data_IF_709457515266
#
_entry.id   IF_709457515266
#
_cell.length_a   1.000
_cell.length_b   1.000
_cell.length_c   1.000
_cell.angle_alpha   90.00
_cell.angle_beta   90.00
_cell.angle_gamma   90.00
#
_symmetry.space_group_name_H-M   'P 1'
#
loop_
_entity.id
_entity.type
_entity.pdbx_description
1 polymer ?
#
# COMPACT_ATOMS: atom_id res chain seq x y z
N UNK A 1 20.76 28.68 29.85
CA UNK A 1 21.48 27.72 29.13
C UNK A 1 20.76 27.17 28.40
N UNK A 2 19.68 27.60 27.20
CA UNK A 2 19.00 26.56 25.84
C UNK A 2 19.44 27.42 24.56
N UNK A 3 20.44 26.77 24.10
CA UNK A 3 20.91 27.47 22.98
C UNK A 3 20.24 27.00 21.83
N UNK A 4 20.14 28.07 20.93
CA UNK A 4 19.47 27.60 19.00
C UNK A 4 18.21 27.08 18.82
N UNK A 5 17.24 27.78 19.17
CA UNK A 5 15.90 27.37 18.46
C UNK A 5 16.07 27.64 17.08
N UNK A 6 16.60 26.44 16.55
CA UNK A 6 16.88 25.79 15.03
C UNK A 6 14.76 26.05 14.82
N UNK A 7 13.95 27.07 14.05
CA UNK A 7 12.85 26.92 13.61
C UNK A 7 11.80 25.52 13.61
N UNK A 8 12.82 24.20 13.38
CA UNK A 8 12.09 23.61 13.03
C UNK A 8 11.73 22.59 14.63
N UNK A 9 10.93 22.22 15.37
CA UNK A 9 10.02 21.67 16.43
C UNK A 9 10.80 19.86 16.11
N UNK A 10 11.98 19.48 16.46
CA UNK A 10 12.46 18.27 16.28
C UNK A 10 10.57 17.29 16.33
N UNK A 11 10.07 17.48 17.27
CA UNK A 11 8.46 16.86 17.24
C UNK A 11 7.45 16.66 16.11
N UNK A 12 8.24 17.53 15.34
CA UNK A 12 6.78 17.77 14.13
C UNK A 12 6.54 16.61 13.67
N UNK A 13 5.34 16.02 13.39
CA UNK A 13 4.87 15.00 12.70
C UNK A 13 5.29 14.81 11.05
N UNK A 14 4.87 15.97 10.58
CA UNK A 14 5.51 16.11 9.32
C UNK A 14 6.82 15.75 9.11
N UNK A 15 7.66 15.44 9.60
CA UNK A 15 9.18 15.66 9.58
C UNK A 15 9.30 13.80 9.50
N UNK A 16 8.21 13.13 10.61
CA UNK A 16 8.43 11.58 10.63
C UNK A 16 7.27 10.93 9.08
N UNK A 17 6.12 11.73 8.74
CA UNK A 17 6.04 11.33 7.12
C UNK A 17 6.73 11.24 6.49
N UNK A 18 7.67 12.38 6.32
CA UNK A 18 8.48 12.74 5.57
C UNK A 18 10.06 11.40 5.44
N UNK A 19 10.15 10.81 6.63
CA UNK A 19 11.29 10.17 6.59
C UNK A 19 10.67 8.99 6.79
N UNK A 20 9.43 8.46 7.01
CA UNK A 20 8.61 7.36 6.24
C UNK A 20 8.79 6.67 4.33
N UNK A 21 8.42 8.19 3.95
CA UNK A 21 8.24 8.36 2.59
C UNK A 21 9.70 7.83 2.22
N UNK A 22 10.46 8.79 2.76
CA UNK A 22 12.01 8.54 1.78
C UNK A 22 12.50 7.38 2.51
N UNK A 23 12.51 6.50 3.72
CA UNK A 23 12.34 5.20 4.00
C UNK A 23 12.17 3.82 3.00
N UNK A 24 10.87 4.17 2.47
CA UNK A 24 9.98 3.58 1.49
C UNK A 24 10.60 3.69 0.38
N UNK A 25 11.21 5.47 -0.22
CA UNK A 25 11.74 5.01 -1.68
C UNK A 25 13.49 4.26 -1.50
N UNK A 26 14.24 4.62 -0.43
CA UNK A 26 15.24 4.19 -0.06
C UNK A 26 15.09 2.09 -0.37
N UNK A 27 14.11 1.68 0.20
CA UNK A 27 14.06 0.18 0.18
C UNK A 27 13.32 0.06 -1.40
N UNK A 28 12.56 0.50 -1.40
CA UNK A 28 11.97 0.63 -3.40
C UNK A 28 13.06 0.86 -4.20
N UNK A 29 14.08 2.00 -4.32
CA UNK A 29 15.17 1.55 -4.70
C UNK A 29 16.30 0.22 -4.33
N UNK A 30 16.55 -0.41 -3.29
CA UNK A 30 17.04 -1.40 -3.02
C UNK A 30 16.47 -2.35 -4.08
N UNK A 31 15.59 -2.45 -3.90
CA UNK A 31 14.53 -3.67 -4.01
C UNK A 31 14.92 -3.76 -5.50
N UNK A 32 14.67 -2.54 -6.53
CA UNK A 32 14.80 -2.14 -7.89
C UNK A 32 16.36 -2.70 -8.23
N UNK A 33 17.18 -2.74 -7.45
CA UNK A 33 18.62 -2.50 -7.76
C UNK A 33 19.05 -4.35 -7.31
N UNK A 34 17.93 -5.12 -6.63
CA UNK A 34 18.44 -6.40 -6.21
C UNK A 34 17.99 -7.11 -7.56
N UNK A 35 16.41 -6.77 -8.01
CA UNK A 35 16.14 -7.20 -9.38
C UNK A 35 16.80 -6.94 -10.74
N UNK A 36 17.37 -5.58 -10.97
CA UNK A 36 18.08 -5.49 -11.33
C UNK A 36 19.81 -6.36 -11.40
N UNK A 37 20.15 -6.74 -10.71
CA UNK A 37 21.36 -7.66 -10.33
C UNK A 37 21.79 -8.90 -10.76
N UNK A 38 20.05 -9.70 -11.50
CA UNK A 38 20.13 -10.86 -11.73
C UNK A 38 20.58 -10.94 -13.15
N UNK A 39 21.66 -11.93 -12.93
CA UNK A 39 22.78 -12.14 -14.44
C UNK A 39 22.07 -13.04 -15.72
N UNK A 40 20.78 -13.30 -15.49
CA UNK A 40 20.46 -13.66 -16.70
C UNK A 40 19.25 -12.77 -17.33
N UNK A 41 18.80 -11.58 -16.41
CA UNK A 41 17.71 -10.31 -17.03
C UNK A 41 18.87 -9.64 -18.23
N UNK A 42 18.50 -9.88 -19.54
CA UNK A 42 19.21 -8.36 -20.65
C UNK A 42 19.23 -7.37 -20.25
N UNK A 43 20.09 -6.63 -20.64
CA UNK A 43 20.12 -5.37 -20.07
C UNK A 43 19.53 -3.93 -20.98
N UNK A 44 18.50 -4.72 -22.13
CA UNK A 44 17.68 -3.77 -22.47
C UNK A 44 16.68 -4.62 -22.56
N UNK A 45 15.78 -3.79 -22.94
CA UNK A 45 13.94 -4.61 -22.68
C UNK A 45 13.93 -5.10 -24.42
N UNK A 46 12.93 -6.25 -24.27
CA UNK A 46 13.02 -6.93 -25.92
C UNK A 46 11.76 -6.99 -26.44
N UNK A 47 11.28 -6.54 -27.38
CA UNK A 47 9.94 -6.20 -28.22
C UNK A 47 9.24 -7.79 -28.42
N UNK A 48 10.39 -8.52 -28.13
CA UNK A 48 9.47 -10.27 -28.55
C UNK A 48 9.21 -10.77 -27.58
N UNK A 49 9.57 -10.66 -26.21
CA UNK A 49 9.09 -10.99 -25.12
C UNK A 49 7.56 -10.91 -25.10
N UNK A 50 7.11 -11.87 -23.66
CA UNK A 50 5.81 -11.79 -23.80
C UNK A 50 5.43 -10.42 -22.42
N UNK A 51 6.69 -9.74 -21.56
CA UNK A 51 6.47 -8.99 -20.70
C UNK A 51 7.73 -8.02 -21.71
N UNK A 52 8.02 -7.12 -22.44
CA UNK A 52 9.28 -6.46 -23.03
C UNK A 52 10.12 -5.77 -22.22
N UNK A 53 9.28 -5.14 -21.00
CA UNK A 53 9.82 -3.97 -20.00
C UNK A 53 11.16 -4.61 -18.88
N UNK A 54 10.67 -6.26 -18.83
CA UNK A 54 11.81 -6.73 -18.16
C UNK A 54 12.79 -7.40 -18.74
N UNK A 55 13.58 -5.83 -17.96
CA UNK A 55 15.11 -5.89 -18.32
C UNK A 55 15.89 -5.14 -17.31
N UNK A 56 17.18 -5.40 -17.40
CA UNK A 56 18.11 -4.46 -16.12
C UNK A 56 18.20 -3.22 -16.31
N UNK A 57 18.19 -2.89 -17.17
CA UNK A 57 18.22 -0.68 -17.42
C UNK A 57 17.07 -0.21 -17.23
N UNK A 58 15.65 -1.08 -17.36
CA UNK A 58 14.48 -0.40 -16.58
C UNK A 58 14.28 -0.99 -14.95
N UNK A 59 14.88 -1.23 -14.29
CA UNK A 59 15.16 -1.49 -13.02
C UNK A 59 16.02 -0.76 -12.11
N UNK A 60 16.99 -0.46 -13.32
CA UNK A 60 18.35 0.20 -12.64
C UNK A 60 17.57 1.63 -12.92
N UNK A 61 16.93 2.00 -14.15
CA UNK A 61 16.32 3.11 -13.98
C UNK A 61 15.27 3.31 -13.20
N UNK A 62 14.58 3.07 -12.93
CA UNK A 62 13.25 3.08 -12.22
C UNK A 62 14.17 3.36 -10.70
N UNK A 63 15.21 2.32 -10.21
CA UNK A 63 15.95 2.31 -8.73
C UNK A 63 16.64 3.91 -8.62
N UNK A 64 17.15 4.06 -9.43
CA UNK A 64 18.02 5.14 -9.77
C UNK A 64 17.15 6.49 -9.57
N UNK A 65 15.94 6.36 -10.64
CA UNK A 65 15.14 7.65 -10.40
C UNK A 65 14.70 7.65 -8.74
N UNK A 66 14.24 7.01 -8.29
CA UNK A 66 13.85 6.55 -6.96
C UNK A 66 15.03 7.04 -5.43
N UNK A 67 16.40 6.86 -6.09
CA UNK A 67 16.86 7.01 -5.19
C UNK A 67 17.63 8.58 -5.30
N UNK A 68 17.90 8.75 -6.61
CA UNK A 68 17.58 10.36 -7.04
C UNK A 68 16.89 11.11 -6.05
N UNK A 69 15.54 10.68 -6.30
CA UNK A 69 14.25 12.05 -5.45
C UNK A 69 14.55 11.53 -4.38
N UNK A 70 14.99 10.50 -3.59
CA UNK A 70 15.26 10.33 -2.23
C UNK A 70 16.67 11.12 -1.70
N UNK A 71 17.54 11.45 -2.58
CA UNK A 71 18.17 11.85 -1.69
C UNK A 71 18.16 13.34 -2.03
N UNK A 72 17.95 14.39 -2.72
CA UNK A 72 17.19 15.28 -3.05
C UNK A 72 16.00 15.38 -2.00
N UNK A 73 14.53 15.06 -1.77
CA UNK A 73 13.95 15.15 -0.55
C UNK A 73 14.39 15.11 0.70
N UNK A 74 15.17 14.08 0.96
CA UNK A 74 16.19 14.15 2.18
C UNK A 74 16.76 15.33 2.88
N UNK A 75 17.52 16.03 1.82
CA UNK A 75 18.42 17.05 1.81
C UNK A 75 17.35 18.72 1.83
N UNK A 76 16.31 18.81 1.26
CA UNK A 76 15.48 19.30 0.84
C UNK A 76 14.64 19.74 2.45
N UNK A 77 14.34 18.69 3.23
CA UNK A 77 13.42 18.27 4.46
C UNK A 77 14.60 18.09 5.49
N UNK A 78 15.66 18.06 5.48
CA UNK A 78 16.73 18.80 6.42
C UNK A 78 16.92 20.01 6.39
N UNK A 79 17.52 20.64 5.24
CA UNK A 79 17.57 22.74 4.88
C UNK A 79 16.13 23.17 5.56
N UNK A 80 14.64 22.97 4.91
CA UNK A 80 13.67 23.14 5.12
C UNK A 80 12.76 22.77 6.30
N UNK A 81 13.43 21.98 7.11
CA UNK A 81 12.72 21.47 8.44
C UNK A 81 13.83 22.44 9.66
N UNK A 82 15.05 22.18 9.17
CA UNK A 82 15.94 22.49 10.43
C UNK A 82 16.60 23.87 10.32
N UNK A 83 16.86 23.92 8.99
CA UNK A 83 17.47 25.47 8.78
C UNK A 83 17.27 26.60 8.29
N UNK A 84 16.37 26.43 7.04
CA UNK A 84 15.70 27.84 6.58
C UNK A 84 14.47 27.45 5.95
N UNK A 85 13.16 27.83 6.53
CA UNK A 85 11.47 27.33 6.33
C UNK A 85 11.31 27.29 4.59
N UNK A 86 12.22 28.49 3.81
CA UNK A 86 11.88 28.55 2.55
C UNK A 86 12.18 27.73 1.31
N UNK A 87 12.67 26.10 2.09
CA UNK A 87 13.21 25.27 1.43
C UNK A 87 11.95 23.98 1.28
N UNK A 88 10.97 24.44 2.13
CA UNK A 88 9.61 24.03 2.08
C UNK A 88 9.31 24.08 0.85
N UNK A 89 9.18 24.86 0.46
CA UNK A 89 8.23 25.01 -1.15
C UNK A 89 9.29 24.32 -2.10
N UNK A 90 10.43 23.90 -2.56
CA UNK A 90 11.12 23.45 -3.41
C UNK A 90 10.85 21.61 -3.09
N UNK A 91 10.35 21.47 -1.09
CA UNK A 91 10.15 20.55 -1.38
C UNK A 91 8.96 19.76 -1.59
N UNK A 92 8.01 20.57 -1.65
CA UNK A 92 6.64 20.70 -2.07
C UNK A 92 6.55 19.73 -3.51
N UNK A 93 7.38 20.51 -4.61
CA UNK A 93 7.41 20.40 -5.53
C UNK A 93 8.09 19.29 -5.75
N UNK A 94 9.39 18.56 -5.08
CA UNK A 94 9.94 17.48 -5.44
C UNK A 94 8.70 16.25 -4.76
N UNK A 95 8.16 16.50 -3.85
CA UNK A 95 6.88 15.44 -3.19
C UNK A 95 6.19 15.74 -4.18
N UNK A 96 5.62 16.46 -5.34
CA UNK A 96 4.87 16.31 -6.85
C UNK A 96 5.50 14.90 -7.54
N UNK A 97 6.70 15.23 -8.19
CA UNK A 97 7.66 14.60 -8.81
C UNK A 97 7.70 12.93 -7.86
N UNK A 98 7.88 13.00 -6.51
CA UNK A 98 7.88 11.72 -5.80
C UNK A 98 7.05 11.11 -5.83
N UNK A 99 5.34 11.91 -6.05
CA UNK A 99 4.18 10.90 -6.15
C UNK A 99 4.13 10.31 -8.02
N UNK A 100 4.42 11.24 -8.46
CA UNK A 100 4.23 11.01 -10.21
C UNK A 100 5.39 9.57 -10.42
N UNK A 101 6.15 9.26 -9.71
CA UNK A 101 7.67 8.25 -9.71
C UNK A 101 7.24 7.20 -9.58
N UNK A 102 6.33 7.21 -8.14
CA UNK A 102 5.52 6.35 -7.44
C UNK A 102 4.54 5.19 -8.43
N UNK A 103 3.79 6.22 -9.14
CA UNK A 103 2.71 6.00 -9.67
C UNK A 103 2.97 5.35 -10.96
N UNK A 104 4.19 5.62 -12.11
CA UNK A 104 4.96 5.25 -12.77
C UNK A 104 5.39 3.95 -12.64
N UNK A 105 5.74 3.63 -11.49
CA UNK A 105 6.80 2.02 -10.94
C UNK A 105 5.47 0.91 -10.65
N UNK A 106 4.44 1.82 -9.69
CA UNK A 106 3.50 0.47 -9.72
C UNK A 106 3.21 0.54 -11.04
N UNK A 107 2.56 1.33 -12.25
CA UNK A 107 1.94 1.35 -13.15
C UNK A 107 2.88 0.28 -14.18
N UNK A 108 4.07 0.28 -14.15
CA UNK A 108 5.07 -0.28 -14.98
C UNK A 108 5.20 -1.88 -14.54
N UNK A 109 5.48 -2.11 -13.10
CA UNK A 109 5.47 -3.60 -12.27
C UNK A 109 4.42 -4.30 -12.24
N UNK A 110 3.50 -3.31 -12.16
CA UNK A 110 1.75 -3.33 -11.93
C UNK A 110 1.44 -4.15 -13.07
N UNK A 111 2.14 -3.91 -14.88
CA UNK A 111 1.55 -4.41 -15.75
C UNK A 111 1.97 -5.75 -15.59
N UNK A 112 3.96 -5.83 -15.38
CA UNK A 112 4.28 -7.32 -15.18
C UNK A 112 3.75 -8.56 -14.91
N UNK A 113 2.89 -8.04 -13.62
CA UNK A 113 2.31 -8.64 -12.84
C UNK A 113 0.68 -9.46 -13.47
N UNK A 114 0.46 -7.94 -13.93
CA UNK A 114 -1.08 -8.58 -14.73
C UNK A 114 -0.93 -9.70 -16.01
N UNK A 115 0.44 -9.32 -16.99
CA UNK A 115 0.99 -10.62 -18.21
C UNK A 115 1.23 -11.59 -17.37
N UNK A 116 2.29 -11.75 -16.22
CA UNK A 116 2.27 -13.16 -15.37
C UNK A 116 0.84 -13.75 -15.28
N UNK A 117 -0.08 -13.07 -14.64
CA UNK A 117 -1.10 -13.26 -13.93
C UNK A 117 -2.07 -14.13 -14.81
N UNK A 118 -1.89 -13.43 -15.85
CA UNK A 118 -2.52 -13.73 -17.38
C UNK A 118 -2.15 -14.84 -18.12
N UNK A 119 -0.89 -15.27 -18.21
CA UNK A 119 -0.05 -16.29 -18.65
C UNK A 119 -0.55 -17.46 -17.36
N UNK A 120 -0.14 -17.54 -16.15
CA UNK A 120 -0.49 -18.49 -15.58
C UNK A 120 -1.87 -19.08 -15.19
N UNK A 121 -2.57 -17.95 -15.34
CA UNK A 121 -4.25 -18.40 -15.50
C UNK A 121 -4.87 -19.09 -16.52
N UNK A 122 -4.38 -18.69 -18.18
CA UNK A 122 -4.29 -19.61 -19.16
C UNK A 122 -3.17 -21.12 -19.30
N UNK A 123 -2.27 -20.81 -18.70
CA UNK A 123 -1.65 -22.31 -18.64
C UNK A 123 -2.19 -22.99 -17.84
N UNK A 124 -3.17 -22.48 -16.63
CA UNK A 124 -3.84 -23.75 -15.68
C UNK A 124 -5.03 -24.11 -16.36
N UNK A 125 -5.55 -23.26 -17.22
CA UNK A 125 -6.79 -23.63 -18.17
C UNK A 125 -6.70 -25.07 -19.03
N UNK A 126 -5.47 -24.31 -19.91
CA UNK A 126 -5.00 -25.76 -20.92
C UNK A 126 -4.27 -26.59 -20.17
N UNK A 127 -3.40 -26.67 -19.02
CA UNK A 127 -3.48 -28.18 -18.15
C UNK A 127 -4.69 -28.75 -17.80
N UNK A 128 -5.99 -28.55 -17.39
CA UNK A 128 -7.19 -28.82 -16.67
C UNK A 128 -7.77 -29.28 -18.28
N UNK A 129 -7.34 -28.53 -19.75
CA UNK A 129 -8.05 -29.17 -20.55
C UNK A 129 -7.46 -30.31 -21.38
N UNK A 130 -6.42 -30.75 -20.73
CA UNK A 130 -5.29 -31.95 -21.55
C UNK A 130 -4.29 -30.79 -23.19
N UNK A 131 -4.46 -29.40 -23.26
CA UNK A 131 -4.08 -28.89 -24.58
C UNK A 131 -2.41 -28.85 -23.84
N UNK A 132 -1.25 -28.83 -25.17
CA UNK A 132 -0.61 -28.85 -25.36
C UNK A 132 -0.06 -27.40 -24.62
N UNK A 133 1.21 -27.44 -23.74
CA UNK A 133 1.78 -25.85 -22.65
C UNK A 133 2.87 -25.27 -23.76
N UNK A 134 2.54 -24.10 -23.57
CA UNK A 134 3.10 -23.23 -24.18
C UNK A 134 4.31 -22.92 -23.18
N UNK A 135 5.33 -23.08 -23.14
CA UNK A 135 6.73 -22.66 -22.63
C UNK A 135 6.83 -21.37 -22.43
N UNK A 136 7.50 -20.80 -20.83
CA UNK A 136 7.09 -20.20 -20.53
C UNK A 136 8.67 -19.35 -20.97
N UNK A 137 8.30 -18.16 -21.02
CA UNK A 137 9.77 -17.05 -21.83
C UNK A 137 11.07 -16.95 -20.42
N UNK A 138 12.00 -16.26 -20.81
CA UNK A 138 12.41 -15.44 -19.64
C UNK A 138 12.08 -14.52 -19.01
N UNK A 139 11.35 -13.54 -19.15
CA UNK A 139 10.51 -12.36 -18.82
C UNK A 139 8.98 -13.00 -17.85
N UNK A 140 8.47 -14.33 -18.49
CA UNK A 140 7.82 -14.37 -17.21
C UNK A 140 8.28 -15.42 -15.89
N UNK A 141 9.44 -16.22 -16.52
CA UNK A 141 10.02 -16.82 -15.02
C UNK A 141 10.69 -15.60 -14.86
N UNK A 142 11.20 -14.96 -14.95
CA UNK A 142 11.69 -14.25 -13.99
C UNK A 142 10.59 -13.31 -13.16
N UNK A 143 9.65 -12.81 -13.66
CA UNK A 143 8.63 -12.11 -12.81
C UNK A 143 7.82 -12.94 -12.04
N UNK A 144 7.62 -14.59 -12.50
CA UNK A 144 7.56 -15.57 -11.26
C UNK A 144 8.04 -15.77 -10.39
N UNK A 145 9.46 -15.71 -10.49
CA UNK A 145 10.44 -15.84 -9.49
C UNK A 145 10.59 -14.88 -8.54
N UNK A 146 10.35 -13.92 -8.63
CA UNK A 146 10.40 -12.79 -8.55
C UNK A 146 9.17 -11.41 -7.83
N UNK A 147 7.80 -12.17 -7.85
CA UNK A 147 6.68 -11.59 -8.03
C UNK A 147 6.74 -11.05 -6.44
N UNK A 148 6.68 -11.67 -5.59
CA UNK A 148 6.34 -10.96 -4.46
C UNK A 148 7.16 -9.69 -4.12
N UNK A 149 8.54 -9.60 -4.58
CA UNK A 149 9.46 -8.42 -4.77
C UNK A 149 8.85 -7.48 -5.55
N UNK A 150 8.61 -7.45 -6.61
CA UNK A 150 7.47 -6.94 -7.37
C UNK A 150 6.52 -6.55 -7.08
N UNK A 151 5.48 -7.12 -6.43
CA UNK A 151 4.12 -6.74 -5.86
C UNK A 151 4.51 -5.97 -4.56
N UNK A 152 5.45 -6.29 -3.54
CA UNK A 152 5.82 -5.07 -2.60
C UNK A 152 6.75 -3.99 -2.75
N UNK A 153 6.93 -3.84 -3.65
CA UNK A 153 7.33 -2.11 -4.82
C UNK A 153 5.77 -1.83 -5.33
N UNK A 154 5.08 -2.41 -6.05
CA UNK A 154 4.03 -1.57 -6.33
C UNK A 154 3.38 -1.61 -5.48
N UNK A 155 2.87 -2.42 -3.76
CA UNK A 155 2.03 -1.26 -2.98
C UNK A 155 2.55 -0.58 -2.33
N UNK A 156 3.84 -0.79 -1.75
CA UNK A 156 4.53 0.36 -1.31
C UNK A 156 4.53 2.16 -1.89
N UNK A 157 4.80 1.80 -3.60
CA UNK A 157 4.69 3.42 -3.82
C UNK A 157 3.07 3.59 -3.96
N UNK A 158 2.07 2.88 -3.70
CA UNK A 158 0.76 3.35 -3.72
C UNK A 158 0.43 3.97 -2.24
N UNK A 159 1.31 3.06 -1.39
CA UNK A 159 0.75 3.86 0.04
C UNK A 159 1.97 5.18 0.36
N UNK A 160 3.43 5.29 -0.51
CA UNK A 160 4.10 6.49 -0.13
C UNK A 160 3.43 7.71 0.03
N UNK A 161 2.65 8.03 -1.33
CA UNK A 161 1.86 9.11 -1.28
C UNK A 161 0.79 9.67 -0.54
N UNK A 162 0.61 8.57 0.41
CA UNK A 162 -0.29 9.13 1.49
C UNK A 162 0.62 9.95 2.46
N UNK A 163 2.02 9.73 2.96
CA UNK A 163 2.14 10.17 3.68
C UNK A 163 2.96 11.22 3.70
N UNK A 164 3.17 11.96 2.53
CA UNK A 164 3.85 13.03 1.85
C UNK A 164 2.65 13.99 1.17
N UNK A 165 1.13 13.38 1.27
CA UNK A 165 -0.23 14.09 1.15
C UNK A 165 -0.21 15.05 2.53
N UNK A 166 0.34 13.61 4.05
CA UNK A 166 -0.41 13.85 5.10
C UNK A 166 0.64 14.63 5.99
N UNK A 167 2.12 14.62 5.69
CA UNK A 167 3.12 15.97 6.07
C UNK A 167 2.82 16.99 5.47
N UNK A 168 2.21 17.81 4.16
CA UNK A 168 1.63 19.17 4.18
C UNK A 168 0.76 19.55 4.56
N UNK A 169 -0.24 18.61 5.90
CA UNK A 169 -1.29 18.73 6.62
C UNK A 169 -1.08 19.14 7.83
N UNK A 170 0.19 18.38 8.36
CA UNK A 170 0.15 18.40 10.23
C UNK A 170 1.12 19.38 10.22
N UNK A 171 0.79 20.04 11.41
CA UNK A 171 1.71 21.35 11.98
C UNK A 171 2.35 20.63 13.33
N UNK A 172 3.16 21.35 14.05
CA UNK A 172 3.88 20.69 15.21
C UNK A 172 2.66 20.80 16.15
N UNK A 173 1.41 21.49 16.61
CA UNK A 173 0.72 21.33 17.12
C UNK A 173 -0.45 20.40 17.37
N UNK A 174 -0.24 19.24 15.98
CA UNK A 174 -0.98 18.32 15.38
C UNK A 174 -1.42 17.77 16.51
N UNK A 175 -2.67 16.89 16.76
CA UNK A 175 -2.82 15.87 17.64
C UNK A 175 -2.29 14.44 17.03
N UNK A 176 -1.92 13.41 17.84
CA UNK A 176 -1.08 12.29 17.88
C UNK A 176 -1.97 11.63 16.67
N UNK A 177 -3.13 11.47 16.92
CA UNK A 177 -4.16 10.98 16.21
C UNK A 177 -4.57 11.42 14.93
N UNK A 178 -4.70 12.52 14.32
CA UNK A 178 -4.46 13.04 13.07
C UNK A 178 -3.37 12.74 12.37
N UNK A 179 -2.30 12.53 13.07
CA UNK A 179 -0.71 12.19 12.59
C UNK A 179 -0.79 10.19 12.24
N UNK A 180 -1.26 10.18 13.22
CA UNK A 180 -0.82 8.10 13.11
C UNK A 180 -2.48 7.85 12.33
N UNK A 181 -3.48 7.67 13.46
CA UNK A 181 -4.25 6.50 13.39
C UNK A 181 -5.39 6.79 12.09
N UNK A 182 -5.44 8.37 11.70
CA UNK A 182 -6.85 8.10 10.27
C UNK A 182 -5.78 7.94 9.03
N UNK A 183 -4.43 8.32 8.85
CA UNK A 183 -3.78 7.53 7.87
C UNK A 183 -3.53 6.20 7.83
N UNK A 184 -3.09 6.32 9.17
CA UNK A 184 -3.26 4.52 9.20
C UNK A 184 -4.22 4.01 8.50
N UNK A 185 -5.46 4.29 8.99
CA UNK A 185 -6.45 3.87 8.31
C UNK A 185 -6.79 4.06 6.79
N UNK A 186 -6.14 4.94 6.49
CA UNK A 186 -6.08 5.20 4.43
C UNK A 186 -4.79 4.00 3.80
N UNK A 187 -3.59 3.99 4.77
CA UNK A 187 -2.56 3.08 4.49
C UNK A 187 -3.15 1.68 4.48
N UNK A 188 -3.83 1.28 5.38
CA UNK A 188 -3.96 -0.51 5.92
C UNK A 188 -5.39 -0.54 4.73
N UNK A 189 -6.32 0.40 4.34
CA UNK A 189 -6.92 0.60 2.98
C UNK A 189 -6.33 -0.23 1.90
N UNK A 190 -5.19 1.25 1.75
CA UNK A 190 -4.55 0.89 0.18
C UNK A 190 -3.79 0.16 0.24
N UNK A 191 -3.24 -0.44 1.25
CA UNK A 191 -2.69 -1.82 1.29
C UNK A 191 -3.76 -2.66 0.71
N UNK A 192 -4.29 -3.23 2.03
CA UNK A 192 -5.58 -4.33 1.37
C UNK A 192 -5.90 -4.17 -0.37
N UNK A 193 -6.02 -3.05 -0.54
CA UNK A 193 -6.47 -2.65 -1.71
C UNK A 193 -5.65 -3.14 -3.13
N UNK A 194 -4.44 -2.82 -2.91
CA UNK A 194 -3.08 -3.00 -4.24
C UNK A 194 -2.55 -4.43 -3.96
N UNK A 195 -2.58 -5.27 -2.95
CA UNK A 195 -2.69 -6.71 -2.70
C UNK A 195 -3.55 -7.31 -3.30
N UNK A 196 -4.32 -6.87 -3.57
CA UNK A 196 -5.74 -7.39 -4.32
C UNK A 196 -5.78 -6.96 -5.51
N UNK A 197 -5.89 -5.91 -5.92
CA UNK A 197 -5.40 -5.24 -7.14
C UNK A 197 -4.67 -5.78 -8.39
N UNK A 198 -3.34 -6.41 -7.26
CA UNK A 198 -2.14 -6.88 -8.52
C UNK A 198 -2.02 -8.39 -8.46
N UNK A 199 -2.59 -9.61 -7.34
CA UNK A 199 -2.49 -10.42 -7.25
C UNK A 199 -3.46 -11.03 -8.59
N UNK A 200 -4.77 -10.48 -8.96
CA UNK A 200 -5.85 -10.59 -9.69
C UNK A 200 -6.44 -12.20 -9.78
N UNK A 201 -6.30 -12.80 -8.95
CA UNK A 201 -6.89 -14.25 -8.95
C UNK A 201 -8.21 -14.40 -8.84
N UNK A 202 -8.99 -13.53 -9.07
CA UNK A 202 -10.59 -13.67 -8.85
C UNK A 202 -11.16 -12.46 -9.22
N UNK A 203 -12.32 -12.51 -10.08
CA UNK A 203 -13.58 -11.51 -9.98
C UNK A 203 -13.76 -11.01 -8.42
N UNK A 204 -13.63 -11.80 -7.28
CA UNK A 204 -14.25 -11.63 -5.85
C UNK A 204 -13.03 -10.97 -5.55
N UNK A 205 -12.05 -11.09 -5.63
CA UNK A 205 -10.46 -10.20 -4.72
C UNK A 205 -10.34 -8.81 -5.96
N UNK A 206 -10.68 -8.70 -7.13
CA UNK A 206 -11.03 -7.46 -7.82
C UNK A 206 -12.06 -6.64 -7.54
N UNK A 207 -12.82 -7.07 -7.00
CA UNK A 207 -14.33 -6.61 -6.30
C UNK A 207 -14.26 -6.00 -4.68
N UNK A 208 -13.06 -6.79 -3.93
CA UNK A 208 -12.73 -6.26 -3.27
C UNK A 208 -11.52 -5.73 -3.08
N UNK A 209 -10.80 -5.72 -3.81
CA UNK A 209 -9.63 -4.37 -4.16
C UNK A 209 -10.55 -3.35 -4.23
N UNK A 210 -11.60 -2.88 -5.09
CA UNK A 210 -12.41 -1.93 -5.85
C UNK A 210 -12.82 -1.25 -4.18
N UNK A 211 -13.61 -2.05 -3.51
CA UNK A 211 -14.13 -1.90 -2.53
C UNK A 211 -13.59 -1.15 -1.31
N UNK A 212 -12.31 -1.82 -1.27
CA UNK A 212 -11.21 -1.02 -0.51
C UNK A 212 -10.72 0.57 -0.88
N UNK A 213 -10.46 0.49 -2.06
CA UNK A 213 -10.39 1.82 -3.02
C UNK A 213 -11.22 3.02 -2.79
N UNK A 214 -12.46 2.35 -2.61
CA UNK A 214 -13.92 3.38 -2.14
C UNK A 214 -13.70 4.09 -0.81
N UNK A 215 -13.60 2.72 -0.09
CA UNK A 215 -13.07 2.78 1.47
C UNK A 215 -11.90 4.17 2.03
N UNK A 216 -11.21 3.79 1.37
CA UNK A 216 -9.46 4.56 0.96
C UNK A 216 -10.19 5.99 0.97
N UNK A 217 -10.96 5.86 -0.01
CA UNK A 217 -11.25 7.81 -0.46
C UNK A 217 -11.86 8.10 -0.03
N UNK A 218 -13.02 7.39 0.88
CA UNK A 218 -14.48 7.95 1.59
C UNK A 218 -13.39 8.53 2.90
N UNK A 219 -12.99 8.14 3.72
CA UNK A 219 -12.54 8.08 4.58
C UNK A 219 -11.22 9.32 4.46
N UNK A 220 -10.71 9.78 3.02
CA UNK A 220 -9.53 10.43 2.78
C UNK A 220 -10.57 11.64 2.90
N UNK A 221 -11.89 11.62 2.13
CA UNK A 221 -12.13 12.68 2.10
C UNK A 221 -13.07 12.62 3.51
N UNK A 222 -13.94 12.49 4.15
CA UNK A 222 -14.45 12.75 5.55
C UNK A 222 -13.68 13.12 6.61
N UNK A 223 -12.29 12.82 6.42
CA UNK A 223 -10.76 13.30 7.51
C UNK A 223 -10.79 14.58 6.97
N UNK A 224 -10.48 14.91 5.73
CA UNK A 224 -10.50 16.50 5.61
C UNK A 224 -11.14 17.44 5.57
N UNK A 225 -12.98 16.89 5.35
CA UNK A 225 -13.77 17.90 5.52
C UNK A 225 -13.98 18.26 7.32
N UNK A 226 -13.72 16.80 8.14
CA UNK A 226 -13.70 17.04 9.53
C UNK A 226 -12.40 18.01 9.82
N UNK A 227 -11.35 18.17 9.57
CA UNK A 227 -10.50 18.67 9.28
C UNK A 227 -10.67 20.48 9.49
N UNK A 228 -11.62 20.58 8.12
CA UNK A 228 -11.71 22.15 8.45
C UNK A 228 -13.31 22.52 8.72
N UNK A 229 -14.30 22.09 8.50
CA UNK A 229 -15.39 22.19 9.19
C UNK A 229 -15.51 21.87 10.91
N UNK A 230 -14.77 20.78 11.60
CA UNK A 230 -14.83 20.92 13.14
C UNK A 230 -16.17 20.93 14.01
N UNK A 231 -16.86 19.98 13.50
CA UNK A 231 -18.45 19.61 13.51
C UNK A 231 -18.49 18.45 14.46
N UNK A 232 -19.25 18.70 16.20
CA UNK A 232 -19.27 17.74 16.70
C UNK A 232 -20.30 16.39 15.89
N UNK A 233 -21.22 16.68 15.02
CA UNK A 233 -22.24 16.13 14.22
C UNK A 233 -20.96 14.91 13.09
N UNK A 234 -20.32 16.17 12.01
CA UNK A 234 -19.31 15.23 12.03
C UNK A 234 -18.22 14.17 12.41
N UNK A 235 -17.83 14.50 13.52
CA UNK A 235 -16.86 13.42 13.77
C UNK A 235 -17.99 12.60 14.67
N UNK A 236 -19.70 12.44 14.77
CA UNK A 236 -20.53 11.11 14.95
C UNK A 236 -20.25 10.47 13.64
N UNK A 237 -20.35 11.00 12.63
CA UNK A 237 -20.39 10.07 11.28
C UNK A 237 -18.94 9.78 10.99
N UNK A 238 -17.75 10.26 11.41
CA UNK A 238 -16.68 10.00 10.97
C UNK A 238 -16.57 8.79 12.17
N UNK A 239 -16.99 8.40 13.29
CA UNK A 239 -16.73 7.74 14.23
C UNK A 239 -17.63 6.20 13.75
N UNK A 240 -18.72 6.54 12.73
CA UNK A 240 -19.43 5.17 12.17
C UNK A 240 -19.01 4.82 10.87
N UNK A 241 -18.28 5.79 10.50
CA UNK A 241 -17.77 5.67 9.27
C UNK A 241 -16.90 4.47 9.52
N UNK A 242 -15.89 4.56 10.70
CA UNK A 242 -14.51 3.59 11.02
C UNK A 242 -14.99 2.45 11.41
N UNK A 243 -16.36 2.53 12.29
CA UNK A 243 -17.21 1.35 12.83
C UNK A 243 -17.25 0.25 11.56
N UNK A 244 -17.90 0.58 10.77
CA UNK A 244 -18.56 0.21 9.31
C UNK A 244 -17.40 -0.20 9.27
N UNK A 245 -16.15 0.54 8.57
CA UNK A 245 -14.62 -0.05 8.01
C UNK A 245 -14.05 -1.13 8.77
N UNK A 246 -14.58 -1.56 10.21
CA UNK A 246 -13.54 -2.45 11.28
C UNK A 246 -14.38 -3.64 10.63
N UNK A 247 -15.76 -3.82 10.49
CA UNK A 247 -16.80 -4.90 10.12
C UNK A 247 -16.30 -5.00 8.43
N UNK A 248 -16.40 -4.58 7.71
CA UNK A 248 -15.88 -4.77 6.57
C UNK A 248 -14.76 -5.25 6.39
N UNK A 249 -13.61 -4.83 6.97
CA UNK A 249 -12.19 -5.73 7.51
C UNK A 249 -12.10 -6.77 8.19
N UNK A 250 -13.23 -7.00 8.73
CA UNK A 250 -13.35 -8.42 9.66
C UNK A 250 -13.93 -9.68 8.40
N UNK A 251 -15.13 -9.16 7.70
CA UNK A 251 -16.19 -9.56 6.86
C UNK A 251 -14.70 -10.34 5.48
N UNK A 252 -13.95 -8.97 5.11
CA UNK A 252 -12.86 -9.17 4.43
C UNK A 252 -12.36 -10.52 4.47
N UNK A 253 -11.39 -10.08 6.20
CA UNK A 253 -10.56 -11.70 6.41
C UNK A 253 -11.29 -12.70 6.21
N UNK A 254 -12.46 -13.04 6.73
CA UNK A 254 -12.79 -13.75 6.84
C UNK A 254 -13.16 -14.64 5.50
N UNK A 255 -13.64 -13.96 4.57
CA UNK A 255 -13.79 -14.04 2.85
C UNK A 255 -12.36 -14.82 2.50
N UNK A 256 -11.40 -13.67 2.59
CA UNK A 256 -10.26 -14.61 2.27
C UNK A 256 -9.27 -15.30 3.26
N UNK A 257 -9.62 -15.94 4.45
CA UNK A 257 -9.48 -16.88 4.88
C UNK A 257 -10.49 -18.32 4.79
N UNK A 258 -11.21 -18.18 3.93
CA UNK A 258 -11.58 -19.24 3.22
C UNK A 258 -11.66 -19.38 2.36
N UNK A 259 -11.71 -18.32 1.17
CA UNK A 259 -10.47 -19.03 -0.04
C UNK A 259 -9.24 -19.15 0.23
N UNK A 260 -8.37 -19.35 1.12
CA UNK A 260 -7.54 -19.65 1.42
C UNK A 260 -7.39 -21.45 1.56
N UNK A 261 -8.01 -21.43 2.94
CA UNK A 261 -8.57 -22.87 3.21
C UNK A 261 -9.15 -24.10 1.90
N UNK A 262 -10.32 -23.22 1.67
CA UNK A 262 -10.59 -23.73 0.28
C UNK A 262 -9.57 -24.58 -0.80
N UNK A 263 -8.77 -23.14 -1.33
CA UNK A 263 -7.06 -23.16 -2.10
C UNK A 263 -6.92 -24.42 -1.35
N UNK A 264 -6.02 -24.68 -0.42
CA UNK A 264 -5.35 -25.18 0.37
C UNK A 264 -5.94 -26.84 0.26
N UNK A 265 -7.29 -26.96 0.68
CA UNK A 265 -7.77 -28.32 0.76
C UNK A 265 -7.91 -28.96 -0.73
N UNK A 266 -7.76 -27.87 -1.64
CA UNK A 266 -7.92 -28.83 -3.14
C UNK A 266 -6.18 -28.84 -3.78
N UNK A 267 -5.19 -28.19 -3.18
CA UNK A 267 -4.41 -28.51 -3.33
C UNK A 267 -3.85 -29.94 -2.81
N UNK A 268 -4.09 -30.17 -1.70
CA UNK A 268 -4.03 -31.49 -0.86
C UNK A 268 -4.35 -32.43 -1.59
N UNK A 269 -5.33 -32.49 -2.14
CA UNK A 269 -6.42 -33.55 -3.27
C UNK A 269 -5.82 -33.80 -4.42
N UNK A 270 -4.40 -33.03 -4.66
CA UNK A 270 -3.73 -32.99 -6.42
C UNK A 270 -2.27 -33.34 -5.80
N UNK A 271 -2.44 -33.41 -4.58
CA UNK A 271 -0.81 -34.20 -4.14
C UNK A 271 -0.63 -35.83 -4.67
N UNK A 272 0.32 -36.38 -4.70
CA UNK A 272 0.08 -37.51 -5.36
C UNK A 272 0.19 -38.76 -4.29
N UNK A 273 0.69 -38.57 -2.84
CA UNK A 273 0.96 -38.83 -1.63
C UNK A 273 -0.98 -38.74 -0.65
N UNK A 274 -1.93 -37.93 -1.51
CA UNK A 274 -2.87 -38.23 -0.86
C UNK A 274 -3.76 -39.14 -1.13
N UNK A 275 -4.47 -40.03 0.17
CA UNK A 275 -5.23 -41.43 -0.41
C UNK A 275 -6.17 -40.67 -1.29
N UNK A 276 -6.74 -39.46 -1.76
CA UNK A 276 -7.93 -38.77 -2.47
C UNK A 276 -7.28 -38.20 -3.95
N UNK A 277 -6.16 -39.20 -3.73
CA UNK A 277 -5.56 -37.81 -5.56
C UNK A 277 -6.60 -37.63 -6.59
N UNK A 278 -6.32 -36.42 -7.26
CA UNK A 278 -6.90 -36.58 -8.34
C UNK A 278 -6.32 -35.72 -8.87
N UNK A 279 -6.47 -35.79 -10.77
CA UNK A 279 -5.85 -35.55 -11.57
C UNK A 279 -6.29 -33.98 -11.81
N UNK A 280 -5.53 -32.46 -11.87
CA UNK A 280 -6.10 -30.98 -12.40
C UNK A 280 -7.51 -30.93 -13.55
N UNK A 281 -7.59 -32.33 -14.70
CA UNK A 281 -8.52 -32.51 -15.12
C UNK A 281 -9.72 -33.11 -14.78
N UNK A 282 -10.07 -33.68 -13.25
CA UNK A 282 -11.07 -34.46 -12.81
C UNK A 282 -11.24 -33.59 -11.64
N UNK A 283 -10.87 -32.21 -11.59
CA UNK A 283 -11.30 -31.33 -10.71
C UNK A 283 -13.00 -30.89 -11.40
N UNK A 284 -13.82 -30.27 -10.02
CA UNK A 284 -15.23 -29.83 -10.43
C UNK A 284 -14.55 -28.53 -10.79
N UNK A 285 -15.50 -27.54 -11.46
CA UNK A 285 -15.05 -26.28 -11.81
C UNK A 285 -15.47 -25.66 -10.32
N UNK A 286 -16.02 -25.66 -9.46
CA UNK A 286 -15.64 -24.86 -8.20
C UNK A 286 -14.29 -25.60 -7.42
N UNK A 287 -13.86 -26.37 -7.21
CA UNK A 287 -12.50 -27.23 -6.63
C UNK A 287 -10.81 -26.21 -7.89
N UNK A 288 -11.90 -26.10 -9.13
CA UNK A 288 -10.78 -25.76 -10.15
C UNK A 288 -10.42 -24.36 -9.67
N UNK A 289 -11.54 -23.49 -9.27
CA UNK A 289 -11.74 -22.47 -9.56
C UNK A 289 -10.71 -21.96 -7.68
N UNK A 290 -11.48 -22.60 -6.86
CA UNK A 290 -10.45 -22.21 -5.53
C UNK A 290 -9.20 -23.03 -5.94
N UNK A 291 -8.38 -23.82 -6.54
CA UNK A 291 -7.29 -23.72 -7.09
C UNK A 291 -6.21 -22.82 -7.75
N UNK A 292 -6.84 -22.48 -8.84
CA UNK A 292 -6.59 -21.41 -9.10
C UNK A 292 -6.52 -20.21 -9.14
N UNK A 293 -7.32 -19.98 -7.90
CA UNK A 293 -7.42 -18.77 -7.18
C UNK A 293 -6.13 -18.58 -5.94
N UNK A 294 -5.65 -20.13 -5.45
CA UNK A 294 -4.88 -20.27 -4.93
C UNK A 294 -3.13 -20.19 -5.39
N UNK A 295 -3.81 -20.83 -6.30
CA UNK A 295 -2.17 -20.63 -7.08
C UNK A 295 -1.71 -19.56 -7.88
N UNK A 296 -2.60 -18.54 -7.99
CA UNK A 296 -2.17 -17.03 -8.56
C UNK A 296 -1.59 -16.26 -7.37
N UNK A 297 -2.49 -16.89 -6.05
CA UNK A 297 -1.99 -15.77 -4.98
C UNK A 297 -0.84 -16.34 -4.30
N UNK A 298 -0.04 -16.68 -5.14
CA UNK A 298 1.71 -17.02 -4.76
C UNK A 298 1.51 -18.37 -3.78
N UNK A 299 0.63 -19.60 -4.18
CA UNK A 299 0.30 -20.36 -3.18
C UNK A 299 -0.40 -20.44 -2.12
N UNK A 300 -1.55 -18.92 -2.15
CA UNK A 300 -2.05 -18.75 -1.21
C UNK A 300 -1.09 -18.03 -0.13
N UNK A 301 0.23 -17.24 -0.15
CA UNK A 301 0.92 -16.60 0.43
C UNK A 301 0.06 -14.77 0.15
N UNK A 302 -0.04 -14.49 -0.54
CA UNK A 302 -0.92 -13.73 -0.58
C UNK A 302 -2.19 -13.23 0.06
N UNK A 303 -2.71 -14.41 0.10
CA UNK A 303 -3.88 -14.35 1.02
C UNK A 303 -4.09 -14.38 1.97
N UNK A 304 -2.65 -14.62 2.73
CA UNK A 304 -2.43 -14.90 4.04
C UNK A 304 -1.65 -13.40 4.79
N UNK A 305 -0.70 -12.32 3.62
CA UNK A 305 -0.60 -11.08 3.39
C UNK A 305 -2.15 -10.21 3.55
N UNK A 306 -2.57 -10.76 2.80
CA UNK A 306 -3.77 -9.72 3.23
C UNK A 306 -4.76 -10.14 4.32
N UNK A 307 -4.96 -10.98 4.82
CA UNK A 307 -5.76 -11.08 5.60
C UNK A 307 -4.91 -10.67 7.43
N UNK A 308 -3.59 -10.98 7.40
CA UNK A 308 -2.81 -10.10 8.07
C UNK A 308 -3.05 -8.29 8.49
N UNK A 309 -2.94 -8.15 6.58
CA UNK A 309 -3.18 -6.58 6.82
C UNK A 309 -5.15 -6.01 7.37
N UNK A 310 -5.75 -7.12 6.94
CA UNK A 310 -7.43 -6.82 7.60
C UNK A 310 -7.56 -6.73 9.00
N UNK A 311 -6.54 -7.72 9.61
CA UNK A 311 -6.59 -7.88 10.95
C UNK A 311 -5.63 -6.05 11.67
N UNK A 312 -5.14 -5.93 10.99
CA UNK A 312 -4.08 -4.84 11.04
C UNK A 312 -5.48 -3.60 11.45
N UNK A 313 -5.90 -3.54 10.01
CA UNK A 313 -7.02 -2.21 9.45
C UNK A 313 -7.82 -2.58 10.42
N UNK A 314 -8.76 -3.61 11.40
CA UNK A 314 -9.69 -3.38 12.29
C UNK A 314 -9.12 -2.92 13.24
N UNK A 315 -8.02 -2.84 13.92
CA UNK A 315 -7.30 -2.41 14.89
C UNK A 315 -7.31 -0.89 14.78
N UNK A 316 -6.72 -0.40 13.22
CA UNK A 316 -6.47 1.07 12.81
C UNK A 316 -8.21 1.58 13.10
N UNK A 317 -8.98 0.93 12.46
CA UNK A 317 -10.36 1.57 12.19
C UNK A 317 -11.10 1.32 13.94
N UNK A 318 -11.15 0.40 15.01
CA UNK A 318 -11.54 0.28 16.00
C UNK A 318 -10.84 1.98 16.93
N UNK A 319 -9.41 1.91 16.73
CA UNK A 319 -9.11 2.97 17.26
C UNK A 319 -9.21 3.94 16.82
N UNK A 320 -9.49 4.70 15.71
CA UNK A 320 -9.71 5.87 15.30
C UNK A 320 -11.03 5.88 15.25
N UNK A 321 -12.43 5.04 15.48
CA UNK A 321 -13.48 4.99 15.77
C UNK A 321 -13.16 5.40 17.52
N UNK A 322 -12.81 5.20 18.31
CA UNK A 322 -12.73 5.32 19.81
C UNK A 322 -12.31 7.02 19.83
N UNK A 323 -11.24 7.08 18.91
CA UNK A 323 -11.01 8.64 19.16
C UNK A 323 -11.88 9.69 18.75
N UNK A 324 -12.43 9.66 17.41
CA UNK A 324 -13.63 10.03 16.66
C UNK A 324 -14.74 10.12 18.28
N UNK A 325 -14.93 9.26 18.89
CA UNK A 325 -16.10 9.33 19.72
C UNK A 325 -15.84 10.33 21.24
N UNK A 326 -14.39 9.93 21.14
CA UNK A 326 -13.93 10.57 22.24
C UNK A 326 -13.87 12.25 22.37
N UNK A 327 -13.89 12.82 20.40
CA UNK A 327 -14.14 14.38 20.28
C UNK A 327 -15.55 15.03 20.57
N UNK A 328 -16.13 13.96 20.77
CA UNK A 328 -17.67 13.99 20.93
C UNK A 328 -18.26 14.33 22.76
N UNK A 329 -16.99 13.49 23.46
CA UNK A 329 -17.42 13.17 24.70
C UNK A 329 -16.45 14.49 25.79
N UNK A 330 -15.66 15.14 25.26
CA UNK A 330 -14.50 16.08 25.69
C UNK A 330 -14.86 17.36 25.38
N UNK A 331 -14.35 18.29 25.97
CA UNK A 331 -14.02 19.82 26.30
C UNK A 331 -14.36 20.31 24.64
N UNK A 332 -15.27 21.27 24.35
CA UNK A 332 -15.03 21.68 23.28
C UNK A 332 -14.12 22.51 22.34
N UNK A 333 -13.60 21.47 21.55
CA UNK A 333 -12.68 21.64 20.46
C UNK A 333 -12.03 23.27 20.40
N UNK A 334 -12.86 24.19 20.17
CA UNK A 334 -13.02 25.74 20.41
C UNK A 334 -12.81 26.68 21.21
N UNK A 335 -12.31 25.39 22.86
CA UNK A 335 -12.30 26.07 23.93
C UNK A 335 -10.78 26.09 23.84
N UNK A 336 -10.41 24.38 24.06
CA UNK A 336 -9.02 24.42 24.18
C UNK A 336 -7.93 24.93 22.98
N UNK A 337 -8.12 25.30 21.90
CA UNK A 337 -7.72 25.89 20.54
C UNK A 337 -7.26 27.42 21.16
N UNK A 338 -8.72 28.06 21.82
CA UNK A 338 -8.57 29.24 22.42
C UNK A 338 -7.73 29.43 23.61
N UNK A 339 -7.71 28.57 24.57
CA UNK A 339 -6.52 28.44 25.37
C UNK A 339 -5.58 28.41 25.05
N UNK A 340 -4.82 27.85 23.74
CA UNK A 340 -3.20 27.30 23.59
C UNK A 340 -2.89 29.09 22.95
N UNK A 341 -3.93 29.29 22.14
CA UNK A 341 -3.63 30.48 21.27
C UNK A 341 -3.34 31.91 22.08
N UNK A 342 -4.46 31.41 23.20
CA UNK A 342 -4.13 32.47 24.69
C UNK A 342 -2.90 32.71 25.50
N UNK A 343 -2.35 31.65 25.70
CA UNK A 343 -1.36 31.04 26.26
C UNK A 343 -0.20 31.58 25.44
N UNK A 344 0.00 30.80 23.75
CA UNK A 344 1.20 31.21 23.07
C UNK A 344 1.19 32.87 23.17
N UNK A 345 0.17 33.70 22.67
CA UNK A 345 0.07 35.33 22.48
C UNK A 345 0.04 36.10 24.04
N UNK A 346 0.59 34.90 25.46
CA UNK A 346 0.55 35.96 27.09
C UNK A 346 2.79 35.42 27.01
N UNK A 347 3.06 34.52 26.74
CA UNK A 347 4.68 34.14 26.66
C UNK A 347 5.12 35.50 25.61
N UNK A 348 4.66 35.60 23.95
CA UNK A 348 5.00 36.21 23.51
C UNK A 348 5.11 37.59 23.89
N UNK A 349 4.62 38.27 24.57
CA UNK A 349 3.99 39.40 25.78
C UNK A 349 5.23 39.69 26.16
#
# INVERSE_FOLDING_TARGET
MGKCKFGGEFDNPALSCWATSLTGQAVVALVLFLLAGNPHLPKDPVDDAAIPRVASSTFVGLGTAHLVVCAICAALCLVGFLLVGFFQLPLLICGIAFQILCVVTAGILGQMLTNLDSYKSTALDDVRAGKPFTPADFSQMFVDDNEGMILFVCVLCILMPIFVMQSKSLRASSPAYEATLYPGVIIVSLASAGYFLFCRASGVLQGLSSAWLIVGAVIGISVVIQKNCCSRALAIVLAVIFALGAVFALIVGIVVGIRYTEGKKVLTMLEKFSPNHRGVSTLEESDFNSFKTYTLAGDGVYLMIVISVNFSAIVYFIYSALVAFRSICGPNRNAAVKDEESVEQAEEA
#
